data_IF_566173301549
#
_entry.id   IF_566173301549
#
_cell.length_a   1.000
_cell.length_b   1.000
_cell.length_c   1.000
_cell.angle_alpha   90.00
_cell.angle_beta   90.00
_cell.angle_gamma   90.00
#
_symmetry.space_group_name_H-M   'P 1'
#
loop_
_entity.id
_entity.type
_entity.pdbx_description
1 polymer ?
#
# COMPACT_ATOMS: atom_id res chain seq x y z
N UNK A 1 -12.84 -84.47 -31.00
CA UNK A 1 -13.16 -82.99 -30.53
C UNK A 1 -12.87 -82.08 -29.75
N UNK A 2 -11.55 -81.27 -29.74
CA UNK A 2 -10.92 -80.48 -28.38
C UNK A 2 -11.57 -79.27 -28.92
N UNK A 3 -12.03 -78.79 -28.23
CA UNK A 3 -12.77 -77.04 -27.91
C UNK A 3 -11.29 -76.41 -27.83
N UNK A 4 -10.80 -75.44 -27.73
CA UNK A 4 -9.74 -74.79 -26.91
C UNK A 4 -10.98 -73.05 -26.73
N UNK A 5 -10.89 -72.58 -25.69
CA UNK A 5 -10.94 -71.81 -25.25
C UNK A 5 -10.19 -70.68 -25.32
N UNK A 6 -10.03 -69.74 -26.03
CA UNK A 6 -9.36 -68.46 -25.66
C UNK A 6 -9.80 -67.98 -24.41
N UNK A 7 -9.00 -67.62 -23.42
CA UNK A 7 -8.87 -66.63 -22.69
C UNK A 7 -8.07 -64.91 -22.71
N UNK A 8 -8.82 -64.14 -23.32
CA UNK A 8 -8.37 -62.82 -23.60
C UNK A 8 -8.25 -61.93 -22.24
N UNK A 9 -7.17 -61.75 -21.70
CA UNK A 9 -6.89 -60.77 -20.79
C UNK A 9 -7.11 -59.38 -21.05
N UNK A 10 -8.09 -58.50 -20.31
CA UNK A 10 -7.99 -57.30 -20.84
C UNK A 10 -7.02 -56.17 -19.71
N UNK A 11 -5.67 -55.91 -20.21
CA UNK A 11 -5.28 -54.91 -19.35
C UNK A 11 -5.84 -53.41 -19.36
N UNK A 12 -6.47 -53.13 -18.21
CA UNK A 12 -7.39 -51.86 -18.04
C UNK A 12 -6.29 -50.94 -17.36
N UNK A 13 -6.02 -49.82 -18.35
CA UNK A 13 -4.77 -49.07 -18.53
C UNK A 13 -5.30 -47.94 -17.34
N UNK A 14 -4.93 -47.55 -16.10
CA UNK A 14 -5.63 -46.65 -15.53
C UNK A 14 -4.47 -45.23 -15.75
N UNK A 15 -5.26 -44.55 -16.83
CA UNK A 15 -4.35 -42.55 -16.77
C UNK A 15 -4.53 -42.02 -15.35
N UNK A 16 -3.49 -42.28 -14.83
CA UNK A 16 -3.49 -41.19 -13.36
C UNK A 16 -3.26 -39.65 -13.76
N UNK A 17 -4.00 -38.82 -14.05
CA UNK A 17 -4.31 -37.74 -14.39
C UNK A 17 -3.47 -36.85 -13.68
N UNK A 18 -2.22 -36.62 -13.52
CA UNK A 18 -1.38 -35.37 -12.76
C UNK A 18 -2.12 -33.81 -12.78
N UNK A 19 -2.82 -33.66 -12.32
CA UNK A 19 -3.26 -31.98 -12.05
C UNK A 19 -2.25 -31.10 -11.42
N UNK A 20 -1.83 -30.66 -12.32
CA UNK A 20 -0.76 -29.63 -12.07
C UNK A 20 -1.19 -28.31 -10.95
N UNK A 21 -1.63 -27.86 -9.80
CA UNK A 21 -1.92 -27.18 -9.16
C UNK A 21 -0.71 -26.05 -9.89
N UNK A 22 -1.21 -25.23 -10.29
CA UNK A 22 -0.78 -23.76 -10.56
C UNK A 22 -0.84 -22.61 -9.17
N UNK A 23 0.71 -22.72 -8.21
CA UNK A 23 0.73 -22.06 -7.19
C UNK A 23 0.53 -20.57 -7.50
N UNK A 24 -0.01 -19.90 -7.41
CA UNK A 24 -0.45 -18.23 -7.03
C UNK A 24 1.04 -17.70 -6.35
N UNK A 25 1.71 -17.54 -7.38
CA UNK A 25 2.76 -16.96 -6.87
C UNK A 25 2.76 -15.98 -6.31
N UNK A 26 2.53 -15.94 -5.37
CA UNK A 26 2.38 -13.79 -4.68
C UNK A 26 3.39 -13.18 -5.01
N UNK A 27 2.99 -12.01 -6.09
CA UNK A 27 3.80 -11.23 -6.75
C UNK A 27 4.30 -10.43 -5.57
N UNK A 28 5.56 -9.65 -5.49
CA UNK A 28 7.16 -8.88 -4.40
C UNK A 28 5.69 -7.69 -4.34
N UNK A 29 6.01 -7.08 -3.31
CA UNK A 29 5.24 -5.50 -3.43
C UNK A 29 6.27 -4.58 -4.22
N UNK A 30 5.29 -3.93 -5.07
CA UNK A 30 5.84 -2.91 -5.63
C UNK A 30 6.30 -1.53 -4.76
N UNK A 31 7.82 -1.75 -4.44
CA UNK A 31 8.50 -0.81 -3.43
C UNK A 31 8.53 1.01 -4.41
N UNK A 32 7.72 1.93 -3.65
CA UNK A 32 7.57 3.46 -3.89
C UNK A 32 8.71 3.83 -2.76
N UNK A 33 9.93 4.11 -2.96
CA UNK A 33 10.60 5.10 -2.13
C UNK A 33 10.29 6.71 -2.02
N UNK A 34 9.89 7.47 -1.29
CA UNK A 34 9.50 9.16 -0.99
C UNK A 34 10.90 9.42 -0.05
N UNK A 35 11.45 10.57 -0.13
CA UNK A 35 12.22 11.85 0.28
C UNK A 35 10.92 12.43 1.37
N UNK A 36 10.78 12.32 2.15
CA UNK A 36 10.36 14.15 2.79
C UNK A 36 11.26 14.85 3.35
N UNK A 37 11.32 16.51 2.70
CA UNK A 37 12.15 17.51 3.18
C UNK A 37 11.51 18.32 4.47
N UNK A 38 12.59 19.37 4.51
CA UNK A 38 12.23 20.51 5.57
C UNK A 38 11.87 21.70 5.15
N UNK A 39 11.59 21.50 4.01
CA UNK A 39 10.48 22.54 2.81
C UNK A 39 9.19 21.87 2.96
N UNK A 40 8.88 21.03 2.92
CA UNK A 40 8.07 20.15 3.24
C UNK A 40 7.44 19.76 1.75
N UNK A 41 8.06 18.95 1.16
CA UNK A 41 7.97 18.57 -0.01
C UNK A 41 8.44 16.99 -0.04
N UNK A 42 6.93 16.01 -0.32
CA UNK A 42 7.50 14.72 -0.83
C UNK A 42 8.43 14.71 -2.36
N UNK A 43 9.29 13.84 -2.57
CA UNK A 43 10.53 13.60 -3.55
C UNK A 43 9.13 12.88 -5.18
N UNK A 44 8.37 12.14 -4.72
CA UNK A 44 7.34 11.71 -5.00
C UNK A 44 6.23 12.06 -4.91
N UNK A 45 4.81 12.68 -6.09
CA UNK A 45 3.96 13.30 -5.58
C UNK A 45 2.96 12.69 -6.75
N UNK A 46 3.20 12.03 -7.41
CA UNK A 46 2.55 10.65 -8.18
C UNK A 46 2.69 9.12 -8.05
N UNK A 47 1.66 7.94 -7.82
CA UNK A 47 1.95 7.25 -7.93
C UNK A 47 1.27 6.31 -8.65
N UNK A 48 1.01 5.28 -9.27
CA UNK A 48 0.50 4.49 -9.89
C UNK A 48 0.47 3.16 -10.07
N UNK A 49 -0.90 2.05 -9.59
CA UNK A 49 -0.99 0.76 -9.34
C UNK A 49 -1.99 0.59 -9.72
N UNK A 50 -2.19 -0.84 -9.72
CA UNK A 50 -3.30 -1.97 -10.62
C UNK A 50 -4.62 -1.76 -9.55
N UNK A 51 -5.47 -2.34 -9.64
CA UNK A 51 -6.58 -2.38 -8.20
C UNK A 51 -6.03 -3.77 -7.70
N UNK A 52 -5.76 -3.97 -6.64
CA UNK A 52 -5.10 -4.92 -5.17
C UNK A 52 -3.95 -4.62 -5.67
N UNK A 53 -3.24 -4.29 -6.42
CA UNK A 53 -1.46 -4.49 -6.31
C UNK A 53 -1.09 -4.21 -4.80
N UNK A 54 0.29 -4.85 -4.97
CA UNK A 54 0.45 -5.07 -3.51
C UNK A 54 1.64 -3.75 -3.01
N UNK A 55 1.24 -2.89 -2.73
CA UNK A 55 2.55 -1.62 -2.35
C UNK A 55 3.47 -1.45 -1.50
N UNK A 56 4.68 -0.95 -1.49
CA UNK A 56 5.44 -0.53 -0.02
C UNK A 56 5.57 0.41 0.00
N UNK A 57 5.08 1.67 0.46
CA UNK A 57 5.62 2.82 0.89
C UNK A 57 7.14 3.20 1.79
N UNK A 58 7.93 3.45 1.46
CA UNK A 58 9.28 4.04 1.99
C UNK A 58 9.50 5.34 2.24
N UNK A 59 8.86 6.27 3.41
CA UNK A 59 9.05 7.63 3.42
C UNK A 59 10.51 7.59 4.70
N UNK A 60 11.44 8.45 3.99
CA UNK A 60 12.56 8.94 4.54
C UNK A 60 12.30 10.31 4.58
N UNK A 61 12.64 10.47 6.14
CA UNK A 61 12.73 12.35 6.30
C UNK A 61 14.54 12.42 5.95
N UNK A 62 14.82 13.75 5.27
CA UNK A 62 15.97 14.29 4.97
C UNK A 62 15.66 16.17 5.43
N UNK A 63 16.48 16.12 5.90
CA UNK A 63 16.63 17.77 6.79
C UNK A 63 17.38 17.36 7.75
N UNK A 64 17.41 18.95 8.47
CA UNK A 64 18.39 19.25 9.49
C UNK A 64 17.56 19.63 10.67
N UNK A 65 15.76 19.95 10.62
CA UNK A 65 15.25 20.37 12.03
C UNK A 65 15.13 19.07 12.77
N UNK A 66 15.31 19.00 14.16
CA UNK A 66 14.70 18.09 14.87
C UNK A 66 13.45 17.43 14.58
N UNK A 67 13.08 16.20 15.01
CA UNK A 67 11.52 15.09 14.53
C UNK A 67 10.51 15.99 15.03
N UNK A 68 10.77 16.78 16.34
CA UNK A 68 9.61 17.38 17.40
C UNK A 68 8.93 18.47 16.43
N UNK A 69 9.88 19.17 15.67
CA UNK A 69 9.21 20.50 15.13
C UNK A 69 9.37 20.44 13.48
N UNK A 70 9.81 19.01 12.96
CA UNK A 70 9.76 18.53 11.63
C UNK A 70 9.53 17.08 11.56
N UNK A 71 8.37 16.83 11.56
CA UNK A 71 8.47 14.82 10.94
C UNK A 71 7.34 15.20 9.68
N UNK A 72 7.51 14.02 8.94
CA UNK A 72 6.92 13.74 7.95
C UNK A 72 6.28 12.14 8.25
N UNK A 73 4.69 12.34 7.75
CA UNK A 73 4.03 11.02 7.28
C UNK A 73 3.70 10.63 5.91
N UNK A 74 3.35 9.51 5.41
CA UNK A 74 2.26 9.33 4.71
C UNK A 74 0.60 8.80 5.26
N UNK A 75 -0.04 9.30 4.30
CA UNK A 75 -1.13 9.37 4.65
C UNK A 75 -2.46 8.87 3.47
N UNK A 76 -2.41 7.81 2.99
CA UNK A 76 -3.29 7.51 1.71
C UNK A 76 -4.70 7.81 2.47
N UNK A 77 -5.89 8.72 1.56
CA UNK A 77 -6.99 8.66 2.13
C UNK A 77 -8.07 8.04 1.20
N UNK A 78 -9.34 7.31 1.53
CA UNK A 78 -10.34 7.15 1.34
C UNK A 78 -10.72 8.06 0.17
N UNK A 79 -11.39 7.91 -1.09
CA UNK A 79 -12.16 8.61 -1.85
C UNK A 79 -12.79 9.31 -1.43
N UNK A 80 -13.17 10.38 -1.98
CA UNK A 80 -14.40 11.70 -1.20
C UNK A 80 -13.80 11.92 0.04
N UNK A 81 -12.78 11.47 0.74
CA UNK A 81 -12.34 12.27 1.81
C UNK A 81 -11.78 13.50 1.49
N UNK A 82 -12.40 14.61 2.20
CA UNK A 82 -11.88 15.93 2.41
C UNK A 82 -10.76 15.92 3.29
N UNK A 83 -9.85 16.23 2.47
CA UNK A 83 -8.39 15.91 2.63
C UNK A 83 -7.85 17.90 3.88
N UNK A 84 -8.65 18.75 3.61
CA UNK A 84 -8.81 19.89 4.39
C UNK A 84 -8.85 19.63 5.94
N UNK A 85 -10.64 19.02 5.73
CA UNK A 85 -10.71 18.66 6.92
C UNK A 85 -10.28 17.77 7.84
N UNK A 86 -9.58 16.50 6.97
CA UNK A 86 -9.12 15.85 7.66
C UNK A 86 -7.92 16.30 8.22
N UNK A 87 -6.77 17.52 7.44
CA UNK A 87 -5.63 17.77 8.04
C UNK A 87 -5.88 18.55 9.58
N UNK A 88 -6.88 19.17 9.18
CA UNK A 88 -7.16 20.04 10.17
C UNK A 88 -7.77 19.17 11.50
N UNK A 89 -8.00 18.02 11.16
CA UNK A 89 -8.37 17.47 12.50
C UNK A 89 -7.29 16.82 13.19
N UNK A 90 -6.27 16.60 12.31
CA UNK A 90 -5.06 15.41 12.13
C UNK A 90 -4.42 16.91 13.09
N UNK A 91 -4.32 17.96 13.17
CA UNK A 91 -2.73 18.74 13.78
C UNK A 91 -3.37 18.61 15.66
N UNK A 92 -4.48 18.10 15.90
CA UNK A 92 -4.53 18.31 17.45
C UNK A 92 -4.45 16.22 17.99
N UNK A 93 -4.16 15.08 17.20
CA UNK A 93 -3.92 13.98 16.79
C UNK A 93 -2.66 13.79 17.18
N UNK A 94 -1.81 14.29 17.77
CA UNK A 94 -0.16 14.30 18.41
C UNK A 94 -0.03 13.00 18.94
N UNK A 95 -0.84 12.56 19.76
CA UNK A 95 -0.86 10.78 20.39
C UNK A 95 -0.85 10.02 19.22
N UNK A 96 -1.13 9.82 18.10
CA UNK A 96 -1.19 8.74 17.23
C UNK A 96 -0.88 9.24 15.85
N UNK A 97 0.48 10.27 15.79
CA UNK A 97 1.40 10.29 14.70
C UNK A 97 0.32 11.24 13.72
N UNK A 98 -0.24 12.57 14.44
CA UNK A 98 -1.18 12.87 13.32
C UNK A 98 -2.20 11.93 12.77
N UNK A 99 -2.54 11.11 12.99
CA UNK A 99 -3.45 10.30 12.23
C UNK A 99 -5.23 10.24 13.63
N UNK A 100 -6.11 11.12 13.13
CA UNK A 100 -7.44 11.00 14.46
C UNK A 100 -7.80 9.97 14.38
N UNK A 101 -8.52 9.18 15.54
CA UNK A 101 -9.01 8.00 15.73
C UNK A 101 -10.40 7.90 15.58
N UNK A 102 -10.74 8.85 15.52
CA UNK A 102 -12.36 8.60 15.13
C UNK A 102 -12.31 8.99 13.31
N UNK A 103 -11.21 9.26 12.64
CA UNK A 103 -11.40 9.14 11.15
C UNK A 103 -10.61 8.21 10.66
N UNK A 104 -10.35 6.77 10.98
CA UNK A 104 -9.58 6.05 10.82
C UNK A 104 -10.04 5.30 9.85
N UNK A 105 -11.24 5.19 9.11
CA UNK A 105 -12.60 4.80 8.03
C UNK A 105 -12.09 5.49 6.97
N UNK A 106 -11.57 6.75 7.19
CA UNK A 106 -10.94 7.98 5.93
C UNK A 106 -9.57 7.35 5.90
N UNK A 107 -8.53 6.03 6.23
CA UNK A 107 -7.38 6.14 6.21
C UNK A 107 -7.59 4.74 5.21
N UNK A 108 -6.63 4.19 4.51
CA UNK A 108 -6.35 3.25 3.88
C UNK A 108 -5.03 2.59 3.87
N UNK A 109 -3.89 3.61 4.42
CA UNK A 109 -2.45 3.11 4.96
C UNK A 109 -2.21 4.32 5.71
N UNK A 110 -1.03 4.33 6.69
CA UNK A 110 -0.35 5.76 6.76
C UNK A 110 0.64 5.09 7.56
N UNK A 111 2.31 5.58 7.41
CA UNK A 111 3.15 5.37 8.12
C UNK A 111 3.12 6.31 9.36
N UNK A 112 4.23 5.56 10.00
CA UNK A 112 4.83 6.26 11.47
C UNK A 112 5.58 7.87 11.02
N UNK A 113 5.65 8.54 12.09
CA UNK A 113 6.43 9.75 11.51
C UNK A 113 8.17 9.41 11.39
N UNK A 114 8.20 10.03 10.33
CA UNK A 114 9.88 10.24 10.07
C UNK A 114 10.71 11.47 10.65
N UNK A 115 11.37 10.95 10.88
CA UNK A 115 12.33 12.85 11.18
C UNK A 115 13.51 12.71 10.11
N UNK A 116 14.42 13.29 10.40
CA UNK A 116 15.80 13.62 9.75
C UNK A 116 16.58 12.00 10.08
N UNK A 117 16.97 12.00 8.78
CA UNK A 117 17.50 10.43 8.74
C UNK A 117 16.51 8.87 9.36
N UNK A 118 15.53 9.40 9.25
CA UNK A 118 14.74 8.29 9.62
C UNK A 118 13.91 7.53 8.56
N UNK A 119 13.63 6.18 8.04
CA UNK A 119 12.53 5.76 7.39
C UNK A 119 11.60 4.95 8.01
N UNK A 120 10.58 5.11 7.51
CA UNK A 120 9.88 4.50 7.92
C UNK A 120 8.59 3.97 6.61
N UNK A 121 7.85 3.11 6.63
CA UNK A 121 7.46 2.23 5.69
C UNK A 121 6.04 1.52 6.21
N UNK A 122 5.04 1.25 5.28
CA UNK A 122 3.60 1.33 5.13
C UNK A 122 3.43 -0.04 4.06
N UNK A 123 3.08 -1.41 4.27
CA UNK A 123 2.83 -2.34 3.40
C UNK A 123 1.16 -2.08 3.06
N UNK A 124 0.53 -2.08 1.96
CA UNK A 124 -0.98 -2.14 1.93
C UNK A 124 -1.51 -2.97 0.29
N UNK A 125 -2.54 -2.91 0.46
CA UNK A 125 -2.93 -3.43 -0.71
C UNK A 125 -3.54 -2.26 -1.72
N UNK A 126 -3.56 -1.59 -2.79
CA UNK A 126 -3.94 -0.95 -3.47
C UNK A 126 -5.61 -1.06 -3.48
N UNK A 127 -6.67 0.08 -3.28
CA UNK A 127 -8.11 -0.03 -3.70
C UNK A 127 -8.30 -0.85 -4.58
N UNK A 128 -9.28 -1.39 -4.96
CA UNK A 128 -9.85 -2.15 -5.65
C UNK A 128 -10.56 -1.33 -6.53
N UNK A 129 -11.53 -0.25 -6.04
CA UNK A 129 -11.82 0.75 -6.73
C UNK A 129 -10.81 1.53 -7.83
N UNK A 130 -11.02 1.44 -9.20
CA UNK A 130 -10.47 2.63 -10.00
C UNK A 130 -10.80 3.89 -9.28
N UNK A 131 -9.68 4.64 -8.96
CA UNK A 131 -10.05 6.33 -9.20
C UNK A 131 -8.32 7.27 -8.62
N UNK A 132 -8.54 8.33 -8.26
CA UNK A 132 -7.50 9.26 -8.37
C UNK A 132 -7.62 9.58 -6.28
N UNK A 133 -6.80 8.52 -5.77
CA UNK A 133 -6.69 8.83 -4.04
C UNK A 133 -5.76 9.57 -3.73
N UNK A 134 -6.19 10.58 -2.64
CA UNK A 134 -5.00 11.69 -2.24
C UNK A 134 -3.66 10.87 -1.50
N UNK A 135 -2.99 11.36 -0.92
CA UNK A 135 -2.04 11.32 -0.29
C UNK A 135 -1.66 12.08 0.78
N UNK A 136 -1.19 12.47 1.52
CA UNK A 136 -0.63 13.82 2.61
C UNK A 136 0.38 13.64 3.44
N UNK A 137 0.54 14.59 3.71
CA UNK A 137 1.46 14.54 5.23
C UNK A 137 0.63 15.42 6.05
N UNK A 138 0.10 14.75 7.35
CA UNK A 138 -0.48 15.48 8.51
C UNK A 138 0.14 15.91 9.80
N UNK A 139 1.39 16.09 9.52
CA UNK A 139 1.94 16.81 10.32
C UNK A 139 1.60 18.51 10.32
N UNK A 140 1.29 18.59 11.47
CA UNK A 140 0.75 20.29 11.38
C UNK A 140 1.42 21.86 10.46
N UNK A 141 0.43 21.83 9.70
CA UNK A 141 0.92 22.80 8.60
C UNK A 141 1.38 22.49 6.96
N UNK A 142 1.94 20.95 7.14
CA UNK A 142 1.96 20.68 6.26
C UNK A 142 1.06 20.19 5.05
N UNK A 143 0.54 19.63 5.05
CA UNK A 143 -0.95 19.51 4.06
C UNK A 143 -1.07 20.92 3.45
N UNK A 144 -1.22 22.35 4.17
CA UNK A 144 -1.90 23.61 3.18
C UNK A 144 -0.52 24.01 2.82
N UNK A 145 0.63 23.50 3.26
CA UNK A 145 2.42 24.00 2.84
C UNK A 145 2.41 23.67 1.22
N UNK A 146 1.32 22.15 0.68
CA UNK A 146 0.95 21.55 -0.23
C UNK A 146 1.85 20.21 -0.44
N UNK A 147 2.24 19.50 0.82
CA UNK A 147 2.86 18.10 1.07
C UNK A 147 1.53 17.20 0.93
N UNK A 148 1.53 17.07 -0.34
CA UNK A 148 0.41 15.74 -0.90
C UNK A 148 0.99 15.91 -2.58
N UNK A 149 0.30 14.38 -2.43
CA UNK A 149 0.55 13.72 -3.57
C UNK A 149 -0.54 12.91 -4.43
N UNK A 150 -0.94 11.82 -4.86
CA UNK A 150 -2.13 11.16 -5.96
C UNK A 150 -1.53 9.64 -5.89
N UNK A 151 -2.30 9.02 -5.86
CA UNK A 151 -2.38 7.19 -5.81
C UNK A 151 -3.54 7.06 -7.06
N UNK A 152 -3.01 6.76 -8.34
CA UNK A 152 -3.63 6.60 -9.36
C UNK A 152 -3.98 5.62 -9.61
N UNK A 153 -5.14 5.11 -8.90
CA UNK A 153 -5.46 3.44 -9.60
C UNK A 153 -6.33 3.22 -11.05
N UNK A 154 -5.83 2.18 -11.56
CA UNK A 154 -6.41 2.05 -13.15
C UNK A 154 -5.87 1.05 -13.58
#
# INVERSE_FOLDING_TARGET
MRVHRSLISGCAAVALALGAAAGVQAQAPKVVAITATDAMKYSVTAITAKPGEKLTVKLTGQGAIPKVAMAHNFVLLALKTDATAFATAAASARATDFVPADKKTSVLASTKLAGNGETVEVTFDAPKAPGVYEFICTFPGHFIAGMKGTLTVK
#
